data_IF_842065919878
#
_entry.id   IF_842065919878
#
_cell.length_a   1.000
_cell.length_b   1.000
_cell.length_c   1.000
_cell.angle_alpha   90.00
_cell.angle_beta   90.00
_cell.angle_gamma   90.00
#
_symmetry.space_group_name_H-M   'P 1'
#
loop_
_entity.id
_entity.type
_entity.pdbx_description
1 polymer ?
#
# COMPACT_ATOMS: atom_id res chain seq x y z
N UNK A 1 -0.47 14.00 9.92
CA UNK A 1 -1.60 14.74 8.66
C UNK A 1 -2.37 13.54 8.60
N UNK A 2 -3.81 13.65 8.14
CA UNK A 2 -4.60 12.41 7.36
C UNK A 2 -4.07 12.36 5.70
N UNK A 3 -3.06 11.46 5.14
CA UNK A 3 -3.20 11.26 4.10
C UNK A 3 -4.59 11.69 3.05
N UNK A 4 -4.18 13.06 2.28
CA UNK A 4 -5.45 13.33 1.35
C UNK A 4 -5.13 12.53 -0.07
N UNK A 5 -6.21 11.92 -0.69
CA UNK A 5 -6.23 11.30 -1.78
C UNK A 5 -7.18 11.97 -2.71
N UNK A 6 -6.79 12.87 -3.57
CA UNK A 6 -7.85 13.43 -4.23
C UNK A 6 -8.59 13.14 -5.01
N UNK A 7 -10.08 13.46 -5.66
CA UNK A 7 -10.97 12.57 -6.43
C UNK A 7 -10.29 12.50 -7.76
N UNK A 8 -9.07 13.54 -8.17
CA UNK A 8 -8.30 13.24 -9.44
C UNK A 8 -8.26 12.17 -9.56
N UNK A 9 -6.91 11.33 -8.77
CA UNK A 9 -6.35 9.97 -8.33
C UNK A 9 -7.60 8.83 -8.61
N UNK A 10 -8.50 9.13 -8.14
CA UNK A 10 -9.78 8.02 -8.48
C UNK A 10 -11.11 8.50 -8.00
N UNK A 11 -11.99 8.32 -9.01
CA UNK A 11 -13.40 8.34 -8.77
C UNK A 11 -14.19 7.96 -7.74
N UNK A 12 -13.85 6.86 -7.60
CA UNK A 12 -14.25 5.60 -6.44
C UNK A 12 -13.62 6.06 -4.89
N UNK A 13 -14.44 6.22 -3.78
CA UNK A 13 -14.36 6.77 -2.60
C UNK A 13 -13.54 5.47 -1.77
N UNK A 14 -14.00 4.53 -2.16
CA UNK A 14 -13.37 3.15 -1.55
C UNK A 14 -11.94 2.59 -1.77
N UNK A 15 -12.05 2.77 -3.21
CA UNK A 15 -10.42 2.50 -3.68
C UNK A 15 -9.36 3.90 -3.19
N UNK A 16 -9.99 5.06 -3.24
CA UNK A 16 -9.18 5.93 -2.64
C UNK A 16 -8.58 5.53 -1.08
N UNK A 17 -9.79 5.14 -0.56
CA UNK A 17 -9.15 4.87 0.87
C UNK A 17 -8.51 3.39 0.61
N UNK A 18 -8.36 2.71 -0.14
CA UNK A 18 -7.59 1.82 0.23
C UNK A 18 -6.60 1.97 -0.26
N UNK A 19 -6.07 2.61 -1.39
CA UNK A 19 -4.85 3.47 -1.58
C UNK A 19 -4.47 4.17 -0.47
N UNK A 20 -5.01 4.79 0.25
CA UNK A 20 -4.34 6.00 1.57
C UNK A 20 -3.97 4.68 2.68
N UNK A 21 -4.64 3.47 2.83
CA UNK A 21 -4.61 2.63 3.79
C UNK A 21 -3.11 1.71 3.58
N UNK A 22 -3.32 1.69 2.27
CA UNK A 22 -1.75 0.71 1.69
C UNK A 22 -0.32 1.50 1.28
N UNK A 23 -0.65 3.08 1.29
CA UNK A 23 0.66 3.80 1.07
C UNK A 23 1.03 4.12 2.70
N UNK A 24 0.11 3.77 4.10
CA UNK A 24 0.55 4.19 5.51
C UNK A 24 0.98 2.97 5.56
N UNK A 25 0.93 1.72 5.12
CA UNK A 25 1.62 0.22 5.58
C UNK A 25 3.00 0.12 4.61
N UNK A 26 2.97 0.71 3.61
CA UNK A 26 4.57 0.78 2.43
C UNK A 26 5.17 1.74 3.62
N UNK A 27 4.91 2.80 4.54
CA UNK A 27 5.70 3.24 4.83
C UNK A 27 6.00 2.44 6.54
N UNK A 28 5.11 2.05 6.61
CA UNK A 28 5.36 1.16 8.00
C UNK A 28 6.65 -0.08 7.35
N UNK A 29 6.34 -0.77 6.58
CA UNK A 29 7.10 -1.58 5.85
C UNK A 29 8.40 -1.21 5.27
N UNK A 30 8.93 0.29 5.31
CA UNK A 30 10.48 0.99 4.85
C UNK A 30 11.18 0.86 6.22
N UNK A 31 10.23 0.46 7.96
CA UNK A 31 10.61 1.11 8.57
C UNK A 31 10.74 -0.72 8.98
N UNK A 32 10.24 -1.40 8.68
CA UNK A 32 10.36 -3.38 8.87
C UNK A 32 11.49 -3.67 8.64
N UNK A 33 12.44 -4.35 10.00
CA UNK A 33 13.54 -4.32 9.34
C UNK A 33 15.17 -3.67 9.77
N UNK A 34 14.07 -2.21 10.34
CA UNK A 34 14.67 -1.52 10.67
C UNK A 34 14.77 -1.32 12.38
N UNK A 35 13.38 -1.40 12.48
CA UNK A 35 12.98 -1.16 14.09
C UNK A 35 11.80 -2.43 13.95
N UNK A 36 11.22 -2.57 15.47
CA UNK A 36 10.42 -3.36 15.70
C UNK A 36 9.18 -2.58 15.11
N UNK A 37 8.10 -3.34 15.16
CA UNK A 37 6.69 -2.96 15.18
C UNK A 37 6.04 -2.27 16.21
N UNK A 38 5.29 -1.13 16.40
CA UNK A 38 4.76 -0.69 17.78
C UNK A 38 3.45 -1.46 17.36
N UNK A 39 2.56 -1.49 18.31
CA UNK A 39 1.66 -1.15 18.34
C UNK A 39 0.22 -0.73 17.43
N UNK A 40 0.89 1.02 17.26
CA UNK A 40 0.19 1.32 16.28
C UNK A 40 0.57 1.02 14.99
N UNK A 41 1.35 0.44 14.69
CA UNK A 41 1.47 0.00 12.98
C UNK A 41 0.96 -1.49 13.33
N UNK A 42 1.09 -1.96 14.48
CA UNK A 42 0.03 -3.06 13.94
C UNK A 42 -1.53 -2.85 13.69
N UNK A 43 -1.79 -2.10 14.38
CA UNK A 43 -3.36 -1.42 14.13
C UNK A 43 -3.72 -1.03 13.08
N UNK A 44 -2.41 -0.69 12.33
CA UNK A 44 -2.41 -0.05 10.87
C UNK A 44 -2.37 -1.00 9.49
N UNK A 45 -1.58 -2.50 10.18
CA UNK A 45 -1.61 -3.26 9.25
C UNK A 45 -2.63 -3.83 9.48
N UNK A 46 -3.33 -4.07 10.87
CA UNK A 46 -4.87 -5.34 10.41
C UNK A 46 -5.71 -3.97 9.79
N UNK A 47 -5.75 -2.37 9.84
CA UNK A 47 -6.75 -2.22 8.99
C UNK A 47 -6.94 -2.55 7.90
N UNK A 48 -5.48 -2.23 7.63
CA UNK A 48 -5.41 -2.09 5.72
C UNK A 48 -5.64 -3.91 5.30
N UNK A 49 -5.34 -4.76 6.10
CA UNK A 49 -5.56 -5.94 5.62
C UNK A 49 -7.10 -6.24 5.21
N UNK A 50 -7.68 -5.73 6.85
CA UNK A 50 -9.50 -5.88 6.36
C UNK A 50 -9.96 -5.27 5.28
N UNK A 51 -9.77 -3.81 5.32
CA UNK A 51 -10.15 -3.16 3.96
C UNK A 51 -9.83 -4.08 3.17
N UNK A 52 -8.49 -4.17 2.69
CA UNK A 52 -7.89 -4.88 1.52
C UNK A 52 -8.84 -6.27 0.70
N UNK A 53 -9.26 -7.03 2.22
CA UNK A 53 -9.96 -8.21 2.16
C UNK A 53 -11.16 -7.99 1.82
N UNK A 54 -12.17 -7.13 2.12
CA UNK A 54 -13.51 -6.58 1.87
C UNK A 54 -13.66 -6.09 0.31
N UNK A 55 -12.03 -5.30 -0.16
CA UNK A 55 -11.99 -4.99 -1.62
C UNK A 55 -11.69 -5.82 -2.53
N UNK A 56 -11.59 -7.42 -1.86
CA UNK A 56 -11.05 -8.51 -2.77
C UNK A 56 -11.47 -8.67 -4.12
N UNK A 57 -13.11 -8.90 -4.46
CA UNK A 57 -13.58 -9.10 -5.19
C UNK A 57 -13.71 -8.32 -6.52
N UNK A 58 -13.32 -7.11 -5.69
CA UNK A 58 -13.42 -5.54 -6.69
C UNK A 58 -12.05 -5.45 -7.56
N UNK A 59 -10.84 -6.12 -6.68
CA UNK A 59 -9.37 -6.43 -7.08
C UNK A 59 -9.36 -7.75 -8.06
N UNK A 60 -9.62 -8.41 -7.39
CA UNK A 60 -9.82 -9.84 -8.46
C UNK A 60 -10.71 -9.67 -9.58
N UNK A 61 -11.55 -8.98 -9.80
CA UNK A 61 -12.19 -8.58 -11.29
C UNK A 61 -11.41 -7.55 -11.84
N UNK A 62 -10.53 -6.90 -11.25
CA UNK A 62 -9.81 -5.62 -11.72
C UNK A 62 -10.75 -4.52 -11.74
N UNK A 63 -11.59 -4.10 -11.30
CA UNK A 63 -12.43 -3.14 -11.59
C UNK A 63 -11.72 -2.04 -10.71
N UNK A 64 -11.53 -1.78 -9.71
CA UNK A 64 -10.46 -1.10 -9.36
C UNK A 64 -9.52 -0.37 -10.84
N UNK A 65 -9.55 0.65 -10.85
CA UNK A 65 -8.72 1.75 -12.07
C UNK A 65 -8.32 3.11 -11.23
N UNK A 66 -7.29 3.75 -11.49
CA UNK A 66 -6.66 4.88 -11.56
C UNK A 66 -6.63 6.09 -12.65
N UNK A 67 -6.92 7.27 -12.45
CA UNK A 67 -7.04 8.00 -13.51
C UNK A 67 -5.68 8.11 -14.34
N UNK A 68 -4.51 7.55 -13.37
CA UNK A 68 -3.24 7.84 -14.32
C UNK A 68 -2.39 6.50 -13.94
N UNK A 69 -2.20 6.08 -15.10
CA UNK A 69 -1.37 4.16 -15.09
C UNK A 69 0.08 4.66 -14.02
N UNK A 70 0.72 5.84 -13.24
CA UNK A 70 1.62 5.49 -12.48
C UNK A 70 0.62 5.13 -10.61
N UNK A 71 -0.79 5.32 -10.64
CA UNK A 71 -1.73 5.55 -9.71
C UNK A 71 -1.58 3.98 -9.39
N UNK A 72 -2.18 3.53 -10.76
CA UNK A 72 -2.52 2.12 -10.99
C UNK A 72 -0.94 0.75 -11.16
N UNK A 73 0.31 1.58 -11.31
CA UNK A 73 1.46 0.78 -11.03
C UNK A 73 1.73 0.68 -9.50
N UNK A 74 1.50 2.17 -8.94
CA UNK A 74 1.72 2.33 -7.61
C UNK A 74 0.97 1.22 -6.54
N UNK A 75 -0.63 0.87 -7.21
CA UNK A 75 -1.26 0.35 -6.03
C UNK A 75 -1.00 -0.97 -6.52
N UNK A 76 -0.48 -1.66 -7.49
CA UNK A 76 -0.49 -3.31 -7.59
C UNK A 76 1.12 -3.33 -7.01
N UNK A 77 1.74 -2.48 -6.53
CA UNK A 77 3.05 -2.95 -5.76
C UNK A 77 2.81 -2.61 -5.01
N UNK A 78 2.20 -1.47 -3.63
CA UNK A 78 2.06 -1.78 -2.72
C UNK A 78 0.80 -3.18 -2.40
N UNK A 79 0.02 -2.99 -3.33
CA UNK A 79 -0.75 -4.37 -2.84
C UNK A 79 0.15 -5.63 -2.92
N UNK A 80 1.10 -6.02 -4.01
CA UNK A 80 1.85 -7.24 -4.03
C UNK A 80 2.94 -6.78 -2.62
N UNK A 81 3.36 -6.02 -2.04
CA UNK A 81 4.16 -6.37 -0.96
C UNK A 81 3.08 -6.27 -0.24
N UNK A 82 1.56 -5.98 0.40
CA UNK A 82 0.90 -6.23 1.44
C UNK A 82 0.82 -7.61 1.39
N UNK A 83 0.72 -8.18 -0.03
CA UNK A 83 0.50 -10.17 -0.01
C UNK A 83 1.87 -10.36 0.51
N UNK A 84 3.44 -10.07 0.18
CA UNK A 84 4.48 -11.06 0.27
C UNK A 84 4.44 -10.84 1.58
N UNK A 85 4.41 -9.34 2.55
CA UNK A 85 4.52 -9.36 4.03
C UNK A 85 3.97 -10.19 4.62
N UNK A 86 2.13 -10.45 4.08
CA UNK A 86 1.55 -11.58 4.77
C UNK A 86 2.33 -12.83 4.71
N UNK A 87 2.85 -12.94 3.36
CA UNK A 87 3.64 -14.81 3.64
C UNK A 87 4.66 -14.49 4.48
N UNK A 88 5.55 -13.23 4.66
CA UNK A 88 6.45 -13.75 6.14
C UNK A 88 6.25 -13.78 6.98
N UNK A 89 4.11 -13.07 7.32
CA UNK A 89 3.94 -13.49 8.57
C UNK A 89 3.61 -15.50 8.91
N UNK A 90 3.55 -15.60 7.75
CA UNK A 90 3.01 -16.85 8.37
C UNK A 90 4.15 -18.24 7.26
N UNK A 91 5.16 -17.88 6.68
CA UNK A 91 6.13 -19.11 6.54
C UNK A 91 7.53 -18.48 7.17
N UNK A 92 8.20 -19.38 7.96
CA UNK A 92 9.56 -19.04 8.39
C UNK A 92 10.35 -18.38 7.78
N UNK A 93 10.76 -17.33 7.52
CA UNK A 93 11.53 -16.49 6.68
C UNK A 93 11.68 -16.67 5.00
N UNK A 94 11.28 -17.79 4.50
CA UNK A 94 11.66 -18.56 3.26
C UNK A 94 10.79 -17.53 2.29
N UNK A 95 10.72 -16.49 2.33
CA UNK A 95 9.56 -15.53 0.94
C UNK A 95 10.83 -14.16 1.61
N UNK A 96 11.32 -13.75 2.15
CA UNK A 96 12.13 -12.77 2.63
C UNK A 96 12.48 -12.54 1.47
N UNK A 97 13.26 -12.59 0.73
CA UNK A 97 14.01 -12.48 -0.92
C UNK A 97 12.79 -11.56 -1.55
N UNK A 98 11.71 -12.40 -1.65
CA UNK A 98 10.47 -11.62 -2.55
C UNK A 98 9.90 -11.01 -2.25
N UNK A 99 9.78 -10.91 -0.88
CA UNK A 99 9.22 -9.92 0.25
C UNK A 99 10.05 -8.47 0.03
N UNK A 100 11.78 -8.07 0.26
CA UNK A 100 12.33 -7.09 0.23
C UNK A 100 12.06 -6.66 -1.71
N UNK A 101 12.16 -8.08 -2.48
CA UNK A 101 12.30 -7.66 -3.70
C UNK A 101 11.15 -6.48 -4.01
N UNK A 102 10.01 -7.45 -4.12
CA UNK A 102 8.57 -6.20 -3.80
C UNK A 102 8.45 -4.80 -3.11
N UNK A 103 9.14 -5.00 -2.20
CA UNK A 103 9.03 -3.89 -1.57
C UNK A 103 10.18 -2.38 -2.13
N UNK A 104 11.07 -3.41 -2.66
CA UNK A 104 11.72 -1.67 -3.53
C UNK A 104 11.13 -1.54 -4.77
N UNK A 105 10.38 -2.36 -5.27
CA UNK A 105 9.73 -2.10 -6.58
C UNK A 105 8.77 -0.86 -6.03
N UNK A 106 7.79 -1.25 -5.04
CA UNK A 106 7.33 -0.45 -4.88
C UNK A 106 7.78 0.99 -4.06
N UNK A 107 8.56 1.55 -3.34
CA UNK A 107 9.25 2.00 -2.91
C UNK A 107 9.71 2.93 -4.44
N UNK A 108 10.47 2.50 -5.42
CA UNK A 108 10.03 3.12 -6.83
C UNK A 108 9.13 3.42 -6.95
N UNK A 109 7.76 2.95 -7.20
CA UNK A 109 6.88 3.65 -7.92
C UNK A 109 5.89 4.55 -6.60
N UNK A 110 6.52 4.26 -5.75
CA UNK A 110 6.18 5.48 -4.39
C UNK A 110 6.59 7.16 -5.26
N UNK A 111 8.42 7.05 -5.17
CA UNK A 111 9.01 8.18 -5.19
C UNK A 111 8.63 8.66 -7.20
N UNK A 112 7.82 8.21 -7.56
CA UNK A 112 7.25 8.51 -9.08
C UNK A 112 5.86 9.19 -8.75
N UNK A 113 5.47 9.27 -7.74
CA UNK A 113 4.39 10.08 -7.10
C UNK A 113 4.73 10.59 -6.03
N UNK A 114 5.55 10.90 -5.43
CA UNK A 114 5.78 11.28 -4.15
C UNK A 114 5.60 12.63 -4.00
N UNK A 115 5.89 13.53 -5.19
CA UNK A 115 5.96 14.76 -5.48
C UNK A 115 4.22 15.36 -5.26
N UNK A 116 3.39 14.36 -6.02
CA UNK A 116 1.95 14.49 -5.81
C UNK A 116 1.23 14.26 -4.34
N UNK A 117 1.72 13.20 -3.78
CA UNK A 117 1.61 12.81 -2.57
C UNK A 117 1.42 13.89 -1.80
N UNK A 118 3.03 14.13 -1.35
CA UNK A 118 3.16 15.33 -0.50
C UNK A 118 2.37 16.78 -0.76
N UNK A 119 2.17 16.90 -1.92
CA UNK A 119 1.28 17.89 -2.47
C UNK A 119 0.17 17.70 -1.77
N UNK A 120 -0.41 16.67 -2.12
CA UNK A 120 -2.28 16.84 -1.86
C UNK A 120 -1.57 16.06 -0.02
N UNK A 121 -0.96 15.84 0.57
CA UNK A 121 -1.01 16.12 2.34
C UNK A 121 -0.41 17.29 2.98
N UNK A 122 0.18 18.38 2.31
CA UNK A 122 0.04 19.71 2.84
C UNK A 122 -1.18 20.60 2.15
N UNK A 123 -2.09 19.91 1.72
CA UNK A 123 -3.32 21.04 1.35
C UNK A 123 -4.54 20.69 2.22
#
# INVERSE_FOLDING_TARGET
MPLKIDKTVSKDAKTRTLLKDLLKVHQIHQAYLVRELTDADEQILEKSFNTTREMMPEITAKKIKFEDKKWDSLFNLVMAEQIAFAQILTDDNSNLNNYVQVKNQAQQAYALVEAVINKIEND
#
